data_IF_560917923633
#
_entry.id   IF_560917923633
#
_cell.length_a   1.000
_cell.length_b   1.000
_cell.length_c   1.000
_cell.angle_alpha   90.00
_cell.angle_beta   90.00
_cell.angle_gamma   90.00
#
_symmetry.space_group_name_H-M   'P 1'
#
loop_
_entity.id
_entity.type
_entity.pdbx_description
1 polymer ?
#
# COMPACT_ATOMS: atom_id res chain seq x y z
N UNK A 1 3.80 4.30 -5.93
CA UNK A 1 4.59 4.81 -5.77
C UNK A 1 5.25 6.36 -4.81
N UNK A 2 3.40 7.11 -5.18
CA UNK A 2 3.64 8.72 -4.36
C UNK A 2 3.63 8.47 -2.78
N UNK A 3 2.57 7.55 -2.37
CA UNK A 3 3.03 7.15 -1.14
C UNK A 3 4.54 7.04 -0.64
N UNK A 4 5.02 6.12 -0.69
CA UNK A 4 6.39 5.84 -0.86
C UNK A 4 7.51 7.18 -0.65
N UNK A 5 7.32 8.06 -1.85
CA UNK A 5 8.02 9.47 -1.85
C UNK A 5 7.62 10.01 -0.94
N UNK A 6 6.62 9.96 -0.80
CA UNK A 6 6.19 11.16 0.31
C UNK A 6 6.05 10.63 1.80
N UNK A 7 6.83 9.49 2.15
CA UNK A 7 7.01 8.94 3.42
C UNK A 7 8.24 9.63 3.22
N UNK A 8 9.05 9.10 2.23
CA UNK A 8 10.99 9.75 2.52
C UNK A 8 11.48 10.97 2.07
N UNK A 9 10.10 12.35 1.69
CA UNK A 9 10.42 13.74 1.95
C UNK A 9 10.02 13.82 3.39
N UNK A 10 8.95 13.69 3.73
CA UNK A 10 8.62 13.60 5.00
C UNK A 10 9.46 13.16 5.90
N UNK A 11 10.52 12.35 6.32
CA UNK A 11 11.38 12.16 6.80
C UNK A 11 12.80 12.45 6.29
N UNK A 12 12.73 13.51 5.28
CA UNK A 12 13.89 14.52 5.57
C UNK A 12 14.91 14.02 4.45
N UNK A 13 14.37 12.66 3.68
CA UNK A 13 15.07 12.07 2.53
C UNK A 13 15.03 13.08 1.34
N UNK A 14 15.57 13.32 0.21
CA UNK A 14 15.64 13.74 -0.66
C UNK A 14 15.49 12.66 -1.71
N UNK A 15 14.19 12.72 -2.83
CA UNK A 15 13.96 12.49 -3.65
C UNK A 15 14.02 12.58 -4.95
N UNK A 16 13.91 11.41 -6.15
CA UNK A 16 14.03 12.09 -7.57
C UNK A 16 13.63 10.68 -7.92
N UNK A 17 12.79 11.49 -8.71
CA UNK A 17 11.54 10.60 -9.20
C UNK A 17 11.35 10.13 -10.84
N UNK A 18 11.31 8.99 -11.49
CA UNK A 18 10.88 9.35 -12.79
C UNK A 18 9.28 8.98 -13.19
N UNK A 19 8.46 9.29 -13.86
CA UNK A 19 7.08 9.27 -14.39
C UNK A 19 6.91 9.42 -16.29
N UNK A 20 6.48 9.16 -16.89
CA UNK A 20 6.64 8.56 -17.90
C UNK A 20 5.28 10.36 -18.48
N UNK A 21 4.81 10.38 -17.40
CA UNK A 21 3.57 10.95 -17.96
C UNK A 21 3.35 12.78 -16.73
N UNK A 22 3.74 13.66 -16.87
CA UNK A 22 3.38 14.85 -15.63
C UNK A 22 1.81 14.29 -16.03
N UNK A 23 1.77 14.44 -14.09
CA UNK A 23 0.50 14.40 -13.48
C UNK A 23 -0.11 15.38 -12.58
N UNK A 24 -0.78 15.52 -12.12
CA UNK A 24 -1.33 16.53 -10.81
C UNK A 24 -1.12 16.13 -9.58
N UNK A 25 -0.71 14.42 -9.63
CA UNK A 25 -0.28 13.45 -8.65
C UNK A 25 1.45 14.00 -8.47
N UNK A 26 2.30 13.84 -9.70
CA UNK A 26 3.63 14.20 -9.81
C UNK A 26 3.77 15.76 -9.24
N UNK A 27 2.78 16.54 -9.98
CA UNK A 27 2.94 18.16 -9.91
C UNK A 27 2.86 18.18 -7.95
N UNK A 28 2.29 17.45 -7.53
CA UNK A 28 2.21 17.75 -6.25
C UNK A 28 3.43 17.21 -5.37
N UNK A 29 3.89 16.06 -5.84
CA UNK A 29 5.15 16.03 -5.29
C UNK A 29 6.49 17.10 -5.45
N UNK A 30 6.61 17.50 -6.52
CA UNK A 30 7.48 18.45 -7.02
C UNK A 30 7.28 19.33 -5.89
N UNK A 31 5.69 20.03 -5.64
CA UNK A 31 5.95 21.15 -4.80
C UNK A 31 6.04 20.58 -3.52
N UNK A 32 5.87 19.52 -2.91
CA UNK A 32 6.22 18.29 -1.76
C UNK A 32 7.96 18.67 -1.59
N UNK A 33 9.14 19.13 -2.59
CA UNK A 33 9.98 18.41 -2.59
C UNK A 33 10.96 17.82 -3.57
N UNK A 34 10.03 16.87 -4.02
CA UNK A 34 10.71 15.48 -4.70
C UNK A 34 11.05 16.27 -6.42
N UNK A 35 12.44 15.47 -6.74
CA UNK A 35 12.94 16.16 -8.10
C UNK A 35 12.06 15.05 -9.21
N UNK A 36 11.17 15.38 -10.14
CA UNK A 36 10.68 14.53 -10.83
C UNK A 36 10.98 14.94 -12.22
N UNK A 37 11.65 13.52 -12.94
CA UNK A 37 11.78 13.41 -14.58
C UNK A 37 10.65 13.13 -15.28
N UNK A 38 10.00 13.29 -17.04
CA UNK A 38 9.53 12.92 -17.45
C UNK A 38 10.12 12.58 -19.10
N UNK A 39 11.38 12.42 -18.70
CA UNK A 39 12.12 12.08 -19.96
C UNK A 39 13.55 10.81 -19.60
N UNK A 40 13.84 10.31 -20.55
CA UNK A 40 14.47 9.60 -20.09
C UNK A 40 16.29 9.97 -19.81
N UNK A 41 16.51 11.46 -19.67
CA UNK A 41 17.66 11.76 -19.84
C UNK A 41 18.58 11.78 -18.48
N UNK A 42 19.54 10.87 -18.50
CA UNK A 42 20.11 10.62 -17.42
C UNK A 42 20.84 11.93 -16.61
N UNK A 43 21.08 12.59 -17.08
CA UNK A 43 21.52 14.03 -16.68
C UNK A 43 20.47 15.16 -15.88
N UNK A 44 19.50 14.41 -15.46
CA UNK A 44 18.39 14.72 -15.08
C UNK A 44 18.74 14.51 -13.66
N UNK A 45 19.62 13.40 -13.40
CA UNK A 45 19.90 12.72 -12.12
C UNK A 45 20.65 13.77 -11.12
N UNK A 46 20.24 14.07 -9.68
CA UNK A 46 21.21 14.76 -9.31
C UNK A 46 22.77 14.27 -8.62
N UNK A 47 23.54 13.28 -9.19
CA UNK A 47 24.31 12.24 -8.84
C UNK A 47 24.59 11.47 -7.99
N UNK A 48 23.19 11.67 -6.50
CA UNK A 48 24.31 11.03 -5.58
C UNK A 48 24.56 9.65 -5.66
N UNK A 49 25.16 9.33 -4.72
CA UNK A 49 26.35 8.13 -4.80
C UNK A 49 25.17 6.96 -4.41
N UNK A 50 26.12 5.73 -5.06
CA UNK A 50 25.11 4.05 -5.37
C UNK A 50 24.91 3.80 -3.54
N UNK A 51 25.77 3.89 -2.63
CA UNK A 51 25.87 3.72 -1.10
C UNK A 51 25.06 4.46 -0.29
N UNK A 52 24.78 5.79 -0.80
CA UNK A 52 23.37 6.44 -0.26
C UNK A 52 22.34 6.51 -0.87
N UNK A 53 21.85 5.99 -1.81
CA UNK A 53 20.88 5.63 -2.19
C UNK A 53 19.93 4.35 -3.21
N UNK A 54 18.84 5.01 -2.15
CA UNK A 54 17.81 3.21 -2.63
C UNK A 54 17.54 3.73 -3.63
N UNK A 55 16.84 2.71 -4.68
CA UNK A 55 16.19 2.92 -5.92
C UNK A 55 14.67 1.94 -5.55
N UNK A 56 14.13 2.33 -6.11
CA UNK A 56 12.91 1.74 -5.68
C UNK A 56 11.92 1.77 -6.98
N UNK A 57 11.44 0.59 -7.57
CA UNK A 57 10.61 0.43 -8.71
C UNK A 57 9.49 -0.16 -8.58
N UNK A 58 8.60 -0.45 -9.97
CA UNK A 58 7.93 -0.93 -9.95
C UNK A 58 7.60 -1.94 -11.03
N UNK A 59 7.72 -2.89 -10.88
CA UNK A 59 7.12 -4.02 -12.62
C UNK A 59 6.96 -3.67 -13.40
N UNK A 60 5.97 -2.71 -13.54
CA UNK A 60 5.13 -1.98 -14.76
C UNK A 60 6.30 -0.73 -15.49
N UNK A 61 7.40 -1.06 -15.20
CA UNK A 61 8.52 -0.11 -15.98
C UNK A 61 8.88 -1.08 -16.73
N UNK A 62 9.21 -0.70 -18.48
CA UNK A 62 10.14 -1.86 -19.03
C UNK A 62 11.43 -1.89 -19.11
N UNK A 63 12.22 -3.14 -19.11
CA UNK A 63 13.05 -3.61 -18.77
C UNK A 63 13.88 -2.58 -19.82
N UNK A 64 13.54 -2.17 -21.00
CA UNK A 64 14.52 -1.38 -21.59
C UNK A 64 14.50 0.09 -21.26
N UNK A 65 13.67 0.78 -20.35
CA UNK A 65 14.15 2.14 -19.83
C UNK A 65 15.51 2.35 -19.31
N UNK A 66 15.98 3.50 -19.83
CA UNK A 66 17.31 4.09 -19.84
C UNK A 66 17.75 3.68 -18.35
N UNK A 67 16.79 4.58 -17.40
CA UNK A 67 16.60 4.57 -16.06
C UNK A 67 17.24 3.19 -15.73
N UNK A 68 16.17 1.58 -15.88
CA UNK A 68 16.64 0.33 -15.70
C UNK A 68 17.93 0.36 -15.42
N UNK A 69 18.67 0.49 -17.03
CA UNK A 69 20.09 0.40 -16.70
C UNK A 69 20.71 1.02 -15.91
N UNK A 70 20.41 2.20 -16.00
CA UNK A 70 21.52 3.22 -15.26
C UNK A 70 21.66 2.77 -13.46
N UNK A 71 20.27 2.65 -13.03
CA UNK A 71 20.29 2.30 -11.78
C UNK A 71 20.66 0.79 -11.60
N UNK A 72 20.76 -0.21 -11.97
CA UNK A 72 20.76 -2.07 -12.07
C UNK A 72 22.41 -1.71 -11.12
N UNK A 73 23.69 -1.00 -10.85
CA UNK A 73 24.30 -0.82 -10.17
C UNK A 73 23.97 -0.84 -8.33
N UNK A 74 22.75 0.09 -8.34
CA UNK A 74 22.76 0.54 -7.15
C UNK A 74 22.16 -0.26 -6.56
N UNK A 75 21.47 -1.57 -7.02
CA UNK A 75 21.13 -2.38 -6.30
C UNK A 75 19.15 -1.70 -5.97
N UNK A 76 18.34 -2.53 -7.22
CA UNK A 76 17.28 -2.06 -6.99
C UNK A 76 16.58 -2.81 -6.01
N UNK A 77 15.15 -2.26 -5.67
CA UNK A 77 14.07 -2.86 -4.73
C UNK A 77 12.89 -2.68 -5.06
N UNK A 78 11.91 -3.60 -5.24
CA UNK A 78 10.61 -3.45 -5.68
C UNK A 78 10.12 -2.66 -4.51
N UNK A 79 9.29 -1.97 -5.27
CA UNK A 79 7.83 -1.52 -4.55
C UNK A 79 7.39 -1.79 -3.11
N UNK A 80 6.88 -3.26 -3.72
CA UNK A 80 6.44 -4.10 -2.63
C UNK A 80 6.97 -4.47 -1.15
N UNK A 81 8.61 -4.86 -1.55
CA UNK A 81 9.72 -4.73 -0.50
C UNK A 81 10.00 -3.78 -0.05
N UNK A 82 9.81 -2.21 -0.55
CA UNK A 82 10.51 -0.89 -0.21
C UNK A 82 9.32 -1.06 1.40
N UNK A 83 7.75 -1.03 0.73
CA UNK A 83 6.75 -0.28 1.37
C UNK A 83 6.64 -1.60 3.17
N UNK A 84 7.17 -2.91 2.30
CA UNK A 84 7.39 -4.01 3.81
C UNK A 84 8.51 -3.45 4.68
N UNK A 85 9.52 -3.35 3.80
CA UNK A 85 10.79 -3.20 4.75
C UNK A 85 10.11 -1.54 5.91
N UNK A 86 9.31 -0.76 5.82
CA UNK A 86 8.67 0.71 6.48
C UNK A 86 7.73 -0.18 6.97
N UNK A 87 6.80 -0.46 6.80
CA UNK A 87 5.58 -1.51 7.32
C UNK A 87 5.56 -1.69 8.52
N UNK A 88 6.99 -2.88 8.55
CA UNK A 88 7.28 -4.24 9.38
C UNK A 88 8.31 -3.16 10.62
N UNK A 89 8.21 -2.36 10.43
CA UNK A 89 9.13 -1.47 11.62
C UNK A 89 7.99 -0.87 12.77
N UNK A 90 6.80 -0.91 12.62
CA UNK A 90 5.83 -0.56 13.40
C UNK A 90 5.07 -1.99 13.70
N UNK A 91 4.12 -1.11 14.30
CA UNK A 91 2.81 -2.51 14.11
C UNK A 91 2.04 -2.18 13.32
N UNK A 92 1.66 -2.92 12.19
CA UNK A 92 1.14 -3.47 10.58
C UNK A 92 -0.16 -3.68 11.21
N UNK A 93 -1.39 -2.99 10.44
CA UNK A 93 -2.50 -3.11 10.53
C UNK A 93 -2.77 -2.87 8.96
N UNK A 94 -3.46 -4.43 8.18
CA UNK A 94 -3.00 -4.30 6.95
C UNK A 94 -4.67 -4.71 6.18
N UNK A 95 -4.77 -4.44 5.45
CA UNK A 95 -6.25 -4.29 4.86
C UNK A 95 -6.13 -5.16 3.36
N UNK A 96 -6.55 -6.08 2.93
CA UNK A 96 -6.39 -6.95 1.84
C UNK A 96 -7.73 -7.78 1.57
N UNK A 97 -7.15 -8.15 0.46
CA UNK A 97 -8.64 -8.67 -0.55
C UNK A 97 -8.92 -8.05 -2.16
N UNK A 98 -9.71 -8.45 -3.03
CA UNK A 98 -10.13 -8.05 -4.12
C UNK A 98 -10.53 -6.88 -4.25
N UNK A 99 -11.59 -6.54 -3.52
CA UNK A 99 -12.29 -5.59 -3.49
C UNK A 99 -12.56 -5.01 -2.34
N UNK A 100 -12.66 -3.46 -2.02
CA UNK A 100 -12.99 -2.81 -0.99
C UNK A 100 -11.78 -2.90 -0.11
N UNK A 101 -10.22 -2.70 -0.21
CA UNK A 101 -9.10 -2.67 0.07
C UNK A 101 -9.28 -0.56 0.73
N UNK A 102 -9.27 0.09 -0.14
CA UNK A 102 -8.86 1.33 -0.38
C UNK A 102 -9.73 2.07 0.44
N UNK A 103 -11.13 1.77 0.45
CA UNK A 103 -12.37 2.23 1.51
C UNK A 103 -12.41 1.77 2.67
N UNK A 104 -11.67 0.71 2.83
CA UNK A 104 -11.92 -0.23 4.44
C UNK A 104 -10.53 0.10 5.19
N UNK A 105 -9.23 0.76 4.23
CA UNK A 105 -8.17 0.83 4.91
C UNK A 105 -8.19 2.48 5.29
N UNK A 106 -8.80 3.26 3.97
CA UNK A 106 -9.15 4.72 4.33
C UNK A 106 -9.96 5.33 5.44
N UNK A 107 -11.31 4.23 5.93
CA UNK A 107 -11.92 4.29 7.11
C UNK A 107 -11.19 4.09 8.52
N UNK A 108 -10.47 2.96 8.27
CA UNK A 108 -9.15 2.32 9.32
C UNK A 108 -8.59 3.82 9.83
N UNK A 109 -7.94 4.36 9.21
CA UNK A 109 -7.10 5.55 8.86
C UNK A 109 -7.80 6.53 10.06
N UNK A 110 -8.70 6.93 9.19
CA UNK A 110 -9.74 7.87 9.94
C UNK A 110 -10.22 8.00 11.21
N UNK A 111 -10.87 6.62 11.63
CA UNK A 111 -11.42 5.90 12.77
C UNK A 111 -10.07 6.06 14.22
N UNK A 112 -8.99 5.97 13.85
CA UNK A 112 -7.48 5.39 14.30
C UNK A 112 -7.08 7.09 14.85
N UNK A 113 -7.69 7.89 13.57
CA UNK A 113 -6.96 9.72 13.65
C UNK A 113 -7.94 9.83 14.64
N UNK A 114 -9.13 9.95 14.83
CA UNK A 114 -10.35 10.58 15.59
C UNK A 114 -9.91 9.46 17.13
N UNK A 115 -9.66 8.61 17.27
CA UNK A 115 -9.41 8.18 18.44
C UNK A 115 -8.25 8.62 18.85
N UNK A 116 -7.29 9.37 18.01
CA UNK A 116 -5.88 10.14 19.08
C UNK A 116 -4.87 9.07 18.51
N UNK A 117 -5.24 7.75 17.86
CA UNK A 117 -4.02 7.03 17.56
C UNK A 117 -2.81 7.76 16.97
N UNK A 118 -3.19 8.44 16.36
CA UNK A 118 -1.80 9.13 15.27
C UNK A 118 -1.12 7.78 13.96
N UNK A 119 -2.18 7.40 13.47
CA UNK A 119 -1.07 5.98 12.69
C UNK A 119 -0.47 6.53 11.34
N UNK A 120 0.60 6.21 10.96
CA UNK A 120 1.37 6.43 9.26
C UNK A 120 0.28 5.32 8.43
N UNK A 121 0.36 6.06 7.28
CA UNK A 121 -0.84 5.03 6.50
C UNK A 121 -0.59 5.38 5.15
N UNK A 122 -0.43 4.21 4.11
CA UNK A 122 0.11 3.62 2.87
C UNK A 122 -1.27 3.77 2.00
N UNK A 123 -2.18 4.10 1.52
CA UNK A 123 -3.40 3.95 0.83
C UNK A 123 -3.28 4.03 -0.73
N UNK A 124 -3.71 2.92 -1.15
CA UNK A 124 -4.12 3.18 -3.44
C UNK A 124 -4.15 4.83 -3.34
N UNK A 125 -5.09 4.33 -2.42
CA UNK A 125 -6.42 6.04 -3.68
C UNK A 125 -5.93 6.91 -2.54
N UNK A 126 -6.69 8.04 -2.88
CA UNK A 126 -6.67 9.51 -2.52
C UNK A 126 -7.97 9.98 -1.41
N UNK A 127 -7.52 10.01 -0.35
CA UNK A 127 -8.43 9.80 1.05
C UNK A 127 -9.20 11.19 0.82
N UNK A 128 -10.16 11.09 0.77
CA UNK A 128 -11.26 12.37 0.59
C UNK A 128 -10.93 13.31 1.53
N UNK A 129 -10.62 13.04 2.83
CA UNK A 129 -10.29 13.99 4.07
C UNK A 129 -9.49 14.36 3.85
N UNK A 130 -7.80 14.05 3.80
CA UNK A 130 -6.62 14.54 3.39
C UNK A 130 -6.20 14.91 1.89
N UNK A 131 -6.99 14.70 0.91
CA UNK A 131 -6.59 14.82 -0.36
C UNK A 131 -5.04 14.17 -0.60
N UNK A 132 -4.79 13.24 0.17
CA UNK A 132 -3.57 12.09 -0.25
C UNK A 132 -3.46 10.80 0.02
N UNK A 133 -2.68 9.77 -0.25
CA UNK A 133 -2.78 8.37 -0.04
C UNK A 133 -1.69 8.42 0.70
N UNK A 134 -0.83 9.38 1.81
CA UNK A 134 -0.34 8.92 2.85
C UNK A 134 -0.21 9.61 3.68
N UNK A 135 -0.30 9.29 4.96
CA UNK A 135 -0.31 10.29 6.29
C UNK A 135 0.92 9.78 6.91
N UNK A 136 1.96 10.58 7.34
CA UNK A 136 2.90 10.79 8.08
C UNK A 136 2.27 11.02 10.25
N UNK A 137 2.25 9.97 10.84
CA UNK A 137 1.83 9.39 12.12
C UNK A 137 3.05 9.54 13.38
N UNK A 138 2.93 9.91 14.23
CA UNK A 138 3.97 10.17 15.10
C UNK A 138 3.92 8.54 16.34
N UNK A 139 2.57 7.44 15.95
CA UNK A 139 2.30 6.52 16.93
C UNK A 139 3.22 4.99 15.51
N UNK A 140 3.57 3.99 16.73
CA UNK A 140 3.95 2.98 16.08
C UNK A 140 3.02 1.76 14.90
N UNK A 141 1.81 2.61 15.27
CA UNK A 141 0.83 2.02 14.15
C UNK A 141 1.49 2.26 12.69
N UNK A 142 0.95 0.86 11.51
CA UNK A 142 1.25 1.82 10.09
C UNK A 142 0.11 1.17 9.52
N UNK A 143 -0.39 1.56 9.09
CA UNK A 143 -2.15 0.99 8.41
C UNK A 143 -1.79 1.12 6.71
N UNK A 144 -1.50 0.03 6.22
CA UNK A 144 -1.29 -0.77 4.85
C UNK A 144 -2.76 -0.88 3.98
N UNK A 145 -3.34 -0.23 2.61
CA UNK A 145 -3.48 -1.13 1.96
C UNK A 145 -2.60 -2.47 1.31
N UNK A 146 -2.69 -3.43 1.69
CA UNK A 146 -2.25 -4.77 1.48
C UNK A 146 -2.68 -4.99 -0.17
N UNK A 147 -1.65 -5.01 -1.29
CA UNK A 147 -2.68 -5.38 -2.62
C UNK A 147 -1.91 -6.63 -2.57
N UNK A 148 -2.72 -7.68 -3.20
CA UNK A 148 -2.70 -8.98 -4.04
C UNK A 148 -1.82 -9.04 -5.02
N UNK A 149 -2.08 -8.03 -5.82
CA UNK A 149 -1.72 -7.71 -7.26
C UNK A 149 0.35 -8.26 -7.27
N UNK A 150 0.94 -8.90 -7.76
CA UNK A 150 2.41 -9.77 -7.97
C UNK A 150 3.20 -10.41 -6.83
N UNK A 151 1.90 -10.83 -5.72
CA UNK A 151 1.75 -11.16 -4.65
C UNK A 151 2.48 -10.19 -3.53
N UNK A 152 2.57 -8.97 -3.84
CA UNK A 152 2.93 -8.01 -2.93
C UNK A 152 2.93 -7.80 -1.80
N UNK A 153 1.63 -8.05 -1.46
CA UNK A 153 1.40 -8.17 0.45
C UNK A 153 2.15 -9.30 1.15
N UNK A 154 2.94 -10.15 0.13
CA UNK A 154 3.90 -11.28 0.89
C UNK A 154 4.96 -11.04 1.20
N UNK A 155 5.20 -9.31 1.16
CA UNK A 155 6.48 -8.70 2.24
C UNK A 155 5.94 -7.92 3.43
N UNK A 156 4.87 -7.91 3.48
CA UNK A 156 3.70 -7.24 5.04
C UNK A 156 4.08 -8.58 5.84
N UNK A 157 4.44 -8.33 7.09
CA UNK A 157 4.21 -8.53 8.65
C UNK A 157 3.59 -8.28 9.91
N UNK A 158 1.97 -8.00 8.91
CA UNK A 158 1.51 -6.96 10.50
C UNK A 158 1.24 -7.66 11.39
N UNK A 159 0.90 -6.69 12.44
CA UNK A 159 0.09 -6.80 13.65
C UNK A 159 -1.39 -7.57 13.32
N UNK A 160 -2.03 -7.04 12.70
CA UNK A 160 -2.95 -7.74 12.75
C UNK A 160 -3.71 -7.59 11.16
N UNK A 161 -4.92 -7.87 10.39
CA UNK A 161 -4.85 -7.68 8.94
C UNK A 161 -6.72 -7.93 8.70
N UNK A 162 -7.02 -7.28 7.95
CA UNK A 162 -8.90 -7.82 7.77
C UNK A 162 -8.20 -8.19 6.09
N UNK A 163 -9.17 -8.98 5.53
CA UNK A 163 -9.31 -10.16 4.34
C UNK A 163 -10.98 -9.32 4.16
N UNK A 164 -10.69 -8.43 3.18
CA UNK A 164 -12.38 -8.07 2.85
C UNK A 164 -12.83 -8.77 1.62
N UNK A 165 -12.53 -9.23 0.49
CA UNK A 165 -13.30 -10.13 -0.11
C UNK A 165 -11.92 -11.37 -0.97
N UNK A 166 -12.58 -12.25 -1.58
CA UNK A 166 -11.26 -13.16 -2.00
C UNK A 166 -11.78 -13.89 -3.57
N UNK A 167 -12.54 -13.16 -4.47
CA UNK A 167 -13.29 -13.17 -4.70
C UNK A 167 -12.36 -13.12 -6.44
N UNK A 168 -12.31 -14.24 -7.11
CA UNK A 168 -11.40 -14.32 -8.22
C UNK A 168 -11.19 -12.86 -9.10
N UNK A 169 -10.01 -12.71 -9.05
CA UNK A 169 -9.17 -11.53 -9.72
C UNK A 169 -8.17 -11.45 -10.43
N UNK A 170 -7.43 -11.20 -11.28
CA UNK A 170 -5.98 -10.90 -11.68
C UNK A 170 -5.87 -12.29 -12.08
N UNK A 171 -6.56 -13.04 -12.74
CA UNK A 171 -6.09 -14.30 -13.49
C UNK A 171 -5.45 -14.24 -14.27
N UNK A 172 -4.81 -13.29 -14.64
CA UNK A 172 -3.39 -12.96 -15.22
C UNK A 172 -2.40 -13.45 -14.64
N UNK A 173 -2.41 -13.37 -13.60
CA UNK A 173 -1.46 -13.44 -12.70
C UNK A 173 -1.04 -15.29 -11.69
N UNK A 174 -2.70 -15.03 -10.99
CA UNK A 174 -2.80 -16.10 -10.60
C UNK A 174 -3.49 -17.76 -11.57
N UNK A 175 -2.70 -18.93 -11.11
CA UNK A 175 -2.73 -19.90 -12.02
C UNK A 175 -4.26 -20.22 -11.83
N UNK A 176 -5.16 -19.74 -10.95
CA UNK A 176 -6.19 -19.96 -10.75
C UNK A 176 -7.35 -19.67 -9.55
N UNK A 177 -8.29 -20.06 -9.24
CA UNK A 177 -8.35 -19.15 -8.08
C UNK A 177 -8.25 -19.66 -6.72
N UNK A 178 -7.84 -21.26 -6.85
CA UNK A 178 -7.11 -22.11 -5.74
C UNK A 178 -5.92 -21.27 -5.58
N UNK A 179 -4.96 -20.79 -6.36
CA UNK A 179 -3.61 -20.11 -5.78
C UNK A 179 -3.82 -18.87 -5.72
N UNK A 180 -4.77 -18.63 -5.87
CA UNK A 180 -5.31 -16.68 -5.38
C UNK A 180 -5.60 -17.01 -3.60
N UNK A 181 -6.82 -18.09 -3.25
CA UNK A 181 -7.26 -18.56 -1.77
C UNK A 181 -5.81 -19.25 -1.32
N UNK A 182 -4.88 -19.92 -1.44
CA UNK A 182 -3.65 -20.33 -1.31
C UNK A 182 -2.53 -19.04 -0.83
N UNK A 183 -2.40 -18.06 -1.77
CA UNK A 183 -1.78 -16.57 -1.43
C UNK A 183 -2.24 -16.01 -0.27
N UNK A 184 -4.01 -16.26 -0.10
CA UNK A 184 -4.10 -15.06 1.12
C UNK A 184 -3.96 -16.03 1.93
N UNK A 185 -4.17 -17.05 2.21
CA UNK A 185 -3.96 -17.87 3.40
C UNK A 185 -2.41 -18.10 3.90
N UNK A 186 -1.50 -17.79 2.67
CA UNK A 186 0.18 -17.56 3.36
C UNK A 186 -0.04 -16.13 3.99
N UNK A 187 -0.24 -15.24 3.31
CA UNK A 187 -0.67 -13.67 3.46
C UNK A 187 -0.86 -13.85 5.48
N UNK A 188 -2.26 -14.75 5.26
CA UNK A 188 -2.95 -14.53 7.12
C UNK A 188 -2.18 -15.14 7.96
N UNK A 189 -1.07 -16.44 7.51
CA UNK A 189 -0.15 -17.05 8.36
C UNK A 189 1.17 -16.28 8.80
N UNK A 190 1.40 -15.49 7.96
CA UNK A 190 2.53 -14.02 8.11
C UNK A 190 1.88 -13.33 9.52
N UNK A 191 0.83 -13.12 9.46
CA UNK A 191 0.52 -11.95 10.59
C UNK A 191 0.81 -12.66 12.20
N UNK A 192 1.52 -11.83 13.14
CA UNK A 192 1.31 -11.69 14.20
C UNK A 192 0.13 -11.87 15.36
N UNK A 193 -0.67 -10.96 14.68
CA UNK A 193 -2.21 -11.42 15.74
C UNK A 193 -3.55 -11.89 14.75
N UNK A 194 -4.71 -11.35 15.19
CA UNK A 194 -5.96 -11.73 14.44
C UNK A 194 -5.59 -11.47 12.95
N UNK A 195 -6.46 -11.97 12.11
CA UNK A 195 -6.81 -11.81 10.66
C UNK A 195 -8.56 -11.63 10.94
N UNK A 196 -9.22 -10.59 10.23
CA UNK A 196 -10.88 -10.97 10.29
C UNK A 196 -10.75 -10.82 8.79
N UNK A 197 -12.14 -11.89 8.96
CA UNK A 197 -12.87 -12.12 7.27
C UNK A 197 -14.16 -11.79 7.04
N UNK A 198 -14.61 -11.36 5.91
CA UNK A 198 -15.96 -11.32 6.04
C UNK A 198 -16.22 -12.59 4.91
N UNK A 199 -15.14 -13.60 3.97
CA UNK A 199 -15.16 -14.42 3.44
C UNK A 199 -15.15 -16.22 3.53
N UNK A 200 -15.12 -16.80 4.57
CA UNK A 200 -15.07 -17.72 5.45
C UNK A 200 -13.67 -18.09 5.32
N UNK A 201 -12.77 -17.73 4.63
CA UNK A 201 -11.03 -18.09 4.67
C UNK A 201 -11.22 -18.39 6.48
N UNK A 202 -10.09 -19.98 6.25
CA UNK A 202 -10.55 -20.69 7.28
C UNK A 202 -8.69 -20.34 8.36
N UNK A 203 -8.91 -20.22 9.21
CA UNK A 203 -8.14 -19.43 10.60
C UNK A 203 -7.87 -18.10 10.74
N UNK A 204 -9.19 -17.22 9.86
CA UNK A 204 -9.52 -16.00 10.43
C UNK A 204 -10.86 -15.60 11.21
N UNK A 205 -10.90 -14.82 12.03
CA UNK A 205 -12.07 -14.33 12.77
C UNK A 205 -13.25 -13.89 11.74
N UNK A 206 -14.44 -14.47 11.80
CA UNK A 206 -15.17 -14.24 11.45
C UNK A 206 -15.85 -12.98 11.47
N UNK A 207 -16.48 -11.87 10.68
CA UNK A 207 -16.92 -10.69 10.48
C UNK A 207 -17.83 -10.09 9.31
N UNK A 208 -19.04 -10.03 9.31
CA UNK A 208 -20.00 -8.92 8.64
C UNK A 208 -21.03 -9.62 8.67
N UNK A 209 -21.26 -10.79 9.33
CA UNK A 209 -22.74 -11.35 9.56
C UNK A 209 -22.99 -11.88 10.77
N UNK A 210 -25.08 -11.62 10.71
CA UNK A 210 -24.96 -12.07 12.05
C UNK A 210 -24.99 -13.28 13.36
N UNK A 211 -24.24 -12.80 14.21
CA UNK A 211 -23.53 -13.84 15.44
C UNK A 211 -22.01 -14.18 15.00
N UNK A 212 -21.25 -13.00 14.47
CA UNK A 212 -19.85 -13.11 14.21
C UNK A 212 -19.41 -11.88 15.09
N UNK A 213 -18.12 -11.92 15.70
CA UNK A 213 -17.46 -10.61 15.82
C UNK A 213 -18.29 -9.38 16.19
N UNK A 214 -18.62 -8.99 14.68
CA UNK A 214 -18.81 -7.89 13.84
C UNK A 214 -19.92 -7.69 13.21
N UNK A 215 -21.16 -7.38 12.88
CA UNK A 215 -21.76 -6.95 11.93
C UNK A 215 -22.72 -5.80 11.94
N UNK A 216 -23.10 -5.18 10.59
CA UNK A 216 -24.03 -3.80 10.51
C UNK A 216 -25.36 -4.64 10.22
N UNK A 217 -26.37 -4.67 10.77
CA UNK A 217 -27.66 -4.38 10.15
C UNK A 217 -28.29 -3.22 9.87
N UNK A 218 -29.56 -3.62 9.68
CA UNK A 218 -30.10 -2.43 8.89
C UNK A 218 -29.44 -1.00 8.00
N UNK A 219 -28.36 -1.51 7.64
CA UNK A 219 -27.56 -0.85 6.35
C UNK A 219 -28.74 0.04 5.16
N UNK A 220 -28.96 1.50 5.47
CA UNK A 220 -30.04 2.37 4.60
C UNK A 220 -29.10 3.56 3.76
N UNK A 221 -28.78 3.76 2.62
CA UNK A 221 -28.07 4.94 1.84
C UNK A 221 -28.91 6.40 2.16
N UNK A 222 -28.52 7.11 2.69
CA UNK A 222 -28.68 8.07 3.32
C UNK A 222 -28.01 9.44 2.45
N UNK A 223 -28.42 10.52 1.74
CA UNK A 223 -27.82 10.91 0.57
C UNK A 223 -26.78 10.83 0.27
N UNK A 224 -27.12 9.32 -0.18
CA UNK A 224 -25.59 9.02 -0.99
C UNK A 224 -24.50 8.61 -0.32
N UNK A 225 -24.75 8.38 1.09
CA UNK A 225 -24.10 7.42 1.95
C UNK A 225 -24.98 6.45 2.21
N UNK A 226 -23.97 5.61 3.34
CA UNK A 226 -24.57 4.45 4.32
C UNK A 226 -24.52 5.02 5.49
N UNK A 227 -25.19 4.85 6.11
CA UNK A 227 -25.55 4.98 7.47
C UNK A 227 -25.61 3.92 8.66
#
# INVERSE_FOLDING_TARGET
>A
MSALARHYLRSGTPVFGYDKVETELTQALEREGAIICYDERLDRYPGWPPEETTVIYTPALPPSLSWMHYFKPFGMIKRAEALGQIANQGRGLAVAGTHGKTSTSAILVHILTEAGLDPTAFIGGIMSNSGTNYRLGNSDLVVVEADEFDRSFLHLHPHAAAITTTDADHLDIYSDPEDLLQTFAAFRDQNSGPTFTATGLEGCTPVGTPGTHAWAENIRPEQGAYA
#
